data_IF_584749933865
#
_entry.id   IF_584749933865
#
_cell.length_a   1.000
_cell.length_b   1.000
_cell.length_c   1.000
_cell.angle_alpha   90.00
_cell.angle_beta   90.00
_cell.angle_gamma   90.00
#
_symmetry.space_group_name_H-M   'P 1'
#
loop_
_entity.id
_entity.type
_entity.pdbx_description
1 polymer ?
#
# COMPACT_ATOMS: atom_id res chain seq x y z
N UNK A 1 5.54 21.64 31.84
CA UNK A 1 4.85 21.27 30.63
C UNK A 1 6.05 21.85 29.57
N UNK A 2 5.94 22.72 29.61
CA UNK A 2 7.26 23.68 28.31
C UNK A 2 8.45 23.21 28.65
N UNK A 3 9.30 23.00 29.58
CA UNK A 3 10.39 22.68 29.81
C UNK A 3 10.68 21.40 29.28
N UNK A 4 10.08 20.51 29.54
CA UNK A 4 9.83 19.12 29.09
C UNK A 4 10.26 19.00 27.49
N UNK A 5 8.99 19.77 26.82
CA UNK A 5 8.73 19.88 25.91
C UNK A 5 9.87 20.35 24.68
N UNK A 6 10.74 21.42 25.36
CA UNK A 6 11.76 22.10 24.83
C UNK A 6 12.96 21.08 25.11
N UNK A 7 13.30 20.37 26.20
CA UNK A 7 14.40 19.42 26.32
C UNK A 7 14.04 18.39 25.33
N UNK A 8 12.91 17.86 24.87
CA UNK A 8 12.67 16.76 24.13
C UNK A 8 12.82 17.29 22.84
N UNK A 9 12.32 18.65 21.56
CA UNK A 9 12.71 18.85 20.68
C UNK A 9 14.03 19.55 20.61
N UNK A 10 14.87 19.82 21.35
CA UNK A 10 16.77 20.05 21.42
C UNK A 10 17.03 18.86 20.99
N UNK A 11 16.60 17.31 21.97
CA UNK A 11 17.03 16.09 21.78
C UNK A 11 17.20 15.60 20.36
N UNK A 12 15.41 15.57 20.19
CA UNK A 12 15.30 15.35 18.70
C UNK A 12 15.77 16.33 17.60
N UNK A 13 16.34 17.14 17.63
CA UNK A 13 17.10 18.00 16.89
C UNK A 13 18.38 17.96 16.60
N UNK A 14 18.85 17.48 17.65
CA UNK A 14 20.38 17.09 18.00
C UNK A 14 20.84 15.27 17.05
N UNK A 15 21.57 15.21 16.51
CA UNK A 15 21.85 14.30 15.48
C UNK A 15 22.89 13.21 16.18
N UNK A 16 24.06 14.39 17.01
CA UNK A 16 24.62 13.60 17.74
C UNK A 16 24.14 12.67 18.94
N UNK A 17 23.16 13.64 19.59
CA UNK A 17 22.62 12.49 20.73
C UNK A 17 21.55 11.42 20.40
N UNK A 18 22.13 10.52 21.22
CA UNK A 18 21.65 9.12 20.69
C UNK A 18 20.55 8.46 21.79
N UNK A 19 20.41 9.10 22.95
CA UNK A 19 19.45 8.94 23.98
C UNK A 19 19.49 10.25 25.07
N UNK A 20 18.55 10.63 25.81
CA UNK A 20 18.20 11.00 26.97
C UNK A 20 17.07 10.60 27.88
N UNK A 21 17.83 10.83 29.48
CA UNK A 21 17.27 10.50 30.27
C UNK A 21 16.50 11.78 31.07
N UNK A 22 15.14 11.47 31.59
CA UNK A 22 14.20 12.01 32.42
C UNK A 22 14.90 11.82 33.91
N UNK A 23 14.68 12.33 34.70
CA UNK A 23 14.59 12.53 36.39
C UNK A 23 13.27 11.35 37.23
N UNK A 24 13.46 11.01 37.95
CA UNK A 24 12.46 9.95 38.90
C UNK A 24 11.98 11.34 39.50
N UNK A 25 11.73 12.38 39.49
CA UNK A 25 10.85 13.71 40.21
C UNK A 25 9.81 13.85 38.64
N UNK A 26 9.64 13.12 38.06
CA UNK A 26 8.62 13.65 37.10
C UNK A 26 7.40 12.79 37.49
N UNK A 27 6.41 14.07 37.38
CA UNK A 27 4.62 13.40 38.15
C UNK A 27 4.58 11.90 36.91
N UNK A 28 3.37 11.74 37.19
CA UNK A 28 2.59 10.61 36.52
C UNK A 28 2.16 11.26 34.87
N UNK A 29 1.37 12.64 34.83
CA UNK A 29 1.27 13.35 34.01
C UNK A 29 2.28 13.83 32.74
N UNK A 30 3.55 14.39 33.84
CA UNK A 30 5.00 14.30 33.09
C UNK A 30 5.34 13.05 32.40
N UNK A 31 5.98 11.86 33.03
CA UNK A 31 5.63 10.98 32.09
C UNK A 31 5.33 10.51 31.14
N UNK A 32 3.69 10.45 31.13
CA UNK A 32 2.85 10.66 29.87
C UNK A 32 3.40 11.39 28.57
N UNK A 33 3.30 12.45 29.03
CA UNK A 33 4.13 13.88 28.23
C UNK A 33 5.46 13.21 27.64
N UNK A 34 6.23 12.84 28.54
CA UNK A 34 7.40 12.32 27.74
C UNK A 34 7.53 11.24 26.64
N UNK A 35 6.74 9.91 27.54
CA UNK A 35 6.02 8.47 26.67
C UNK A 35 5.17 8.72 25.31
N UNK A 36 4.30 9.92 25.50
CA UNK A 36 3.54 9.94 23.99
C UNK A 36 4.35 11.36 23.15
N UNK A 37 5.46 11.94 23.75
CA UNK A 37 6.23 12.79 22.85
C UNK A 37 7.22 11.83 22.06
N UNK A 38 7.79 11.28 23.05
CA UNK A 38 8.38 10.07 22.32
C UNK A 38 7.85 8.72 21.25
N UNK A 39 6.78 8.36 21.11
CA UNK A 39 6.16 8.13 20.23
C UNK A 39 5.84 8.68 19.14
N UNK A 40 5.51 9.84 19.23
CA UNK A 40 5.21 11.02 17.95
C UNK A 40 6.10 11.20 17.06
N UNK A 41 7.54 11.58 17.66
CA UNK A 41 8.82 11.05 17.63
C UNK A 41 9.41 10.38 17.24
N UNK A 42 9.18 8.82 17.11
CA UNK A 42 9.76 7.13 16.86
C UNK A 42 10.46 6.95 17.75
N UNK A 43 10.38 7.62 18.64
CA UNK A 43 11.81 7.58 19.53
C UNK A 43 11.25 5.99 20.48
N UNK A 44 12.06 5.64 21.15
CA UNK A 44 11.67 4.34 22.27
C UNK A 44 11.81 4.93 23.71
N UNK A 45 10.62 4.91 24.30
CA UNK A 45 10.70 5.30 25.35
C UNK A 45 10.55 3.94 26.31
N UNK A 46 11.87 3.90 27.61
CA UNK A 46 11.32 2.97 28.94
C UNK A 46 11.78 3.13 29.49
N UNK A 47 10.79 2.88 31.00
CA UNK A 47 11.13 3.40 32.21
C UNK A 47 11.75 2.39 33.04
N UNK A 48 13.11 2.86 33.54
CA UNK A 48 13.81 1.79 34.47
C UNK A 48 14.12 2.21 35.82
N UNK A 49 14.41 1.23 36.60
CA UNK A 49 14.83 1.26 37.97
C UNK A 49 13.49 1.10 39.03
N UNK A 50 13.40 1.33 40.67
CA UNK A 50 13.24 0.47 41.58
C UNK A 50 12.01 1.99 41.33
N UNK A 51 10.82 1.36 42.06
CA UNK A 51 9.74 2.51 42.09
C UNK A 51 9.61 3.56 42.72
N UNK A 52 10.82 4.23 43.76
CA UNK A 52 11.01 5.25 44.36
C UNK A 52 12.29 6.15 43.48
N UNK A 53 12.84 5.00 42.64
CA UNK A 53 13.89 5.81 41.45
C UNK A 53 13.85 5.39 39.69
N UNK A 54 12.72 5.81 39.72
CA UNK A 54 12.30 5.53 38.13
C UNK A 54 12.63 6.35 37.68
N UNK A 55 13.46 6.19 36.55
CA UNK A 55 13.92 6.96 35.31
C UNK A 55 13.17 6.75 34.00
N UNK A 56 13.16 7.71 33.16
CA UNK A 56 12.44 7.41 31.84
C UNK A 56 13.87 7.96 30.82
N UNK A 57 14.26 6.51 29.85
CA UNK A 57 14.98 7.03 28.81
C UNK A 57 14.20 6.72 27.65
N UNK A 58 14.75 8.20 26.92
CA UNK A 58 13.90 8.25 25.26
C UNK A 58 15.53 8.17 24.39
N UNK A 59 15.10 6.58 23.80
CA UNK A 59 16.65 6.59 22.76
C UNK A 59 16.12 6.49 20.98
N UNK A 60 16.79 7.38 20.61
CA UNK A 60 16.85 7.33 19.05
C UNK A 60 16.39 5.88 18.52
N UNK A 61 16.14 5.39 17.25
CA UNK A 61 16.33 4.04 17.13
C UNK A 61 17.67 4.17 16.19
N UNK A 62 17.86 3.33 15.96
CA UNK A 62 19.66 3.25 15.25
C UNK A 62 19.05 3.36 13.54
N UNK A 63 19.27 3.85 13.37
CA UNK A 63 18.94 4.29 12.07
C UNK A 63 20.13 3.93 10.63
N UNK A 64 19.73 2.53 10.34
CA UNK A 64 20.55 1.95 9.38
C UNK A 64 21.12 2.57 8.58
N UNK A 65 22.42 3.14 8.49
CA UNK A 65 23.00 3.82 6.66
C UNK A 65 22.70 5.03 6.61
N UNK A 66 23.36 6.15 5.84
CA UNK A 66 23.15 7.15 5.03
C UNK A 66 22.24 7.27 4.42
N UNK A 67 20.91 7.35 4.65
CA UNK A 67 19.89 7.94 3.45
C UNK A 67 19.56 9.44 3.71
N UNK A 68 19.70 10.27 2.82
CA UNK A 68 19.71 11.50 3.07
C UNK A 68 18.30 11.80 2.64
N UNK A 69 17.38 12.55 3.77
CA UNK A 69 15.73 12.57 4.22
C UNK A 69 15.40 13.73 3.17
N UNK A 70 14.65 13.61 2.20
CA UNK A 70 13.93 14.82 1.45
C UNK A 70 12.22 14.25 2.56
N UNK A 71 11.99 15.88 2.95
CA UNK A 71 10.28 16.29 3.37
C UNK A 71 9.48 16.58 2.34
N UNK A 72 8.79 15.99 2.31
CA UNK A 72 7.61 15.71 1.66
C UNK A 72 6.41 17.03 2.22
N UNK A 73 6.82 18.51 2.16
CA UNK A 73 5.86 19.11 2.34
C UNK A 73 5.07 19.54 0.75
N UNK A 74 3.48 18.65 1.39
CA UNK A 74 2.47 18.67 0.12
C UNK A 74 2.06 20.01 0.67
N UNK A 75 1.10 20.94 -0.06
CA UNK A 75 0.50 22.13 0.73
C UNK A 75 -0.67 22.26 1.40
N UNK A 76 -0.39 22.87 2.31
CA UNK A 76 -2.07 22.61 2.76
C UNK A 76 -3.35 23.12 2.38
N UNK A 77 -2.93 23.75 1.29
CA UNK A 77 -4.27 23.93 0.25
C UNK A 77 -4.99 22.69 -0.74
N UNK A 78 -3.36 22.02 -0.73
CA UNK A 78 -3.94 20.64 -1.46
C UNK A 78 -4.53 19.78 -0.69
N UNK A 79 -4.01 19.50 0.53
CA UNK A 79 -4.36 18.74 1.44
C UNK A 79 -5.96 19.31 1.83
N UNK A 80 -6.29 20.01 1.72
CA UNK A 80 -7.55 20.76 2.40
C UNK A 80 -8.66 19.92 1.12
N UNK A 81 -8.46 20.82 -0.05
CA UNK A 81 -8.84 20.03 -1.11
C UNK A 81 -8.83 18.70 -1.66
N UNK A 82 -8.05 17.95 -1.15
CA UNK A 82 -7.93 16.07 -1.41
C UNK A 82 -9.30 15.93 -0.16
N UNK A 83 -9.15 16.73 0.81
CA UNK A 83 -10.14 15.96 2.46
C UNK A 83 -11.42 16.22 2.03
N UNK A 84 -11.50 17.42 1.04
CA UNK A 84 -12.82 17.57 0.76
C UNK A 84 -13.48 17.03 -0.41
N UNK A 85 -12.26 16.50 -1.42
CA UNK A 85 -12.95 15.61 -2.66
C UNK A 85 -13.36 14.31 -1.79
N UNK A 86 -12.52 14.07 -0.52
CA UNK A 86 -12.65 12.45 0.37
C UNK A 86 -13.92 12.59 0.71
N UNK A 87 -13.92 13.73 1.06
CA UNK A 87 -15.64 13.88 2.64
C UNK A 87 -16.32 13.94 1.76
N UNK A 88 -16.68 14.81 0.38
CA UNK A 88 -17.60 14.66 -0.16
C UNK A 88 -18.19 12.99 -0.82
N UNK A 89 -17.10 12.49 -1.27
CA UNK A 89 -17.91 10.84 -1.34
C UNK A 89 -18.17 10.41 -0.47
N UNK A 90 -17.72 10.47 0.96
CA UNK A 90 -17.54 9.58 2.10
C UNK A 90 -18.89 9.73 2.52
N UNK A 91 -20.09 10.85 2.54
CA UNK A 91 -20.87 11.36 3.14
C UNK A 91 -22.31 10.73 2.37
N UNK A 92 -22.02 9.88 1.75
CA UNK A 92 -22.96 8.80 0.93
C UNK A 92 -23.44 7.68 1.62
N UNK A 93 -22.13 7.24 2.05
CA UNK A 93 -21.97 5.93 2.72
C UNK A 93 -22.40 6.05 4.33
N UNK A 94 -22.10 7.09 4.82
CA UNK A 94 -22.60 7.23 6.21
C UNK A 94 -23.65 7.21 7.32
N UNK A 95 -24.46 7.00 6.27
CA UNK A 95 -26.18 6.98 7.22
C UNK A 95 -26.51 5.56 7.07
N UNK A 96 -25.74 4.40 7.48
CA UNK A 96 -25.93 3.33 8.33
C UNK A 96 -25.32 3.43 9.59
N UNK A 97 -26.03 3.27 10.99
CA UNK A 97 -24.81 3.39 12.01
C UNK A 97 -24.53 1.84 12.15
N UNK A 98 -23.10 1.90 12.03
CA UNK A 98 -22.59 0.49 13.04
C UNK A 98 -21.69 1.05 14.04
N UNK A 99 -22.19 0.13 15.05
CA UNK A 99 -22.31 -0.24 16.32
C UNK A 99 -20.58 -0.48 16.79
N UNK A 100 -19.56 0.40 17.66
CA UNK A 100 -18.52 0.09 18.19
C UNK A 100 -17.42 0.66 17.13
N UNK A 101 -16.53 1.57 17.69
CA UNK A 101 -15.19 2.13 17.34
C UNK A 101 -13.65 0.27 17.52
N UNK A 102 -13.68 0.08 16.36
CA UNK A 102 -12.79 -1.16 16.62
C UNK A 102 -11.17 0.14 15.99
N UNK A 103 -10.69 -0.33 17.16
CA UNK A 103 -9.12 0.83 16.75
C UNK A 103 -8.79 0.68 16.10
N UNK A 104 -8.40 1.90 14.47
CA UNK A 104 -7.78 2.00 13.80
C UNK A 104 -6.26 2.54 14.01
N UNK A 105 -5.67 0.95 13.94
CA UNK A 105 -4.01 0.74 13.82
C UNK A 105 -3.59 1.33 12.57
N UNK A 106 -3.96 3.37 11.95
CA UNK A 106 -3.20 3.59 11.07
C UNK A 106 -1.63 3.57 10.92
N UNK A 107 -0.85 2.39 11.03
CA UNK A 107 0.49 2.68 10.50
C UNK A 107 0.59 1.78 8.77
N UNK A 108 -0.25 1.48 8.11
CA UNK A 108 0.02 0.77 6.95
C UNK A 108 1.72 1.13 6.07
N UNK A 109 2.11 2.50 6.23
CA UNK A 109 3.31 3.15 5.88
C UNK A 109 4.63 3.32 6.78
N UNK A 110 4.01 2.87 8.50
CA UNK A 110 5.16 3.15 9.59
C UNK A 110 5.98 2.23 10.20
N UNK A 111 4.95 0.58 9.29
CA UNK A 111 5.95 -0.81 9.44
C UNK A 111 7.37 -1.04 8.68
N UNK A 112 8.08 -0.99 9.21
CA UNK A 112 9.69 -1.59 9.21
C UNK A 112 9.93 -2.53 8.24
N UNK A 113 10.34 -2.12 7.26
CA UNK A 113 10.60 -3.15 6.01
C UNK A 113 11.64 -4.32 6.44
N UNK A 114 11.66 -5.27 6.16
CA UNK A 114 12.16 -6.59 6.58
C UNK A 114 13.10 -7.09 5.08
N UNK A 115 13.57 -8.07 5.61
CA UNK A 115 14.73 -9.41 4.69
C UNK A 115 12.68 -10.14 4.84
N UNK A 116 12.47 -10.54 3.60
CA UNK A 116 11.56 -11.85 3.53
C UNK A 116 12.07 -12.58 3.51
N UNK A 117 11.01 -13.84 4.38
CA UNK A 117 11.15 -15.26 4.27
C UNK A 117 11.31 -15.89 3.13
N UNK A 118 11.78 -16.61 2.82
CA UNK A 118 11.54 -17.53 1.32
C UNK A 118 10.56 -18.14 1.67
N UNK A 119 10.31 -18.26 0.52
CA UNK A 119 8.50 -18.86 0.05
C UNK A 119 8.86 -20.45 0.50
N UNK A 120 7.81 -21.24 1.07
CA UNK A 120 7.88 -22.97 1.08
C UNK A 120 8.09 -23.33 0.10
N UNK A 121 8.22 -24.74 0.26
CA UNK A 121 7.70 -25.81 -0.88
C UNK A 121 6.36 -25.55 -2.28
N UNK A 122 5.74 -24.99 -0.96
CA UNK A 122 4.47 -25.16 -1.80
C UNK A 122 4.28 -24.10 -3.02
N UNK A 123 5.07 -23.00 -2.73
CA UNK A 123 5.28 -22.25 -4.05
C UNK A 123 5.78 -22.53 -5.24
N UNK A 124 6.77 -23.80 -5.02
CA UNK A 124 7.24 -24.52 -6.11
C UNK A 124 6.40 -25.31 -7.25
N UNK A 125 5.19 -25.37 -6.18
CA UNK A 125 3.90 -26.14 -6.99
C UNK A 125 3.05 -24.91 -7.82
N UNK A 126 3.25 -23.55 -7.86
CA UNK A 126 3.02 -22.66 -8.49
C UNK A 126 3.58 -21.89 -9.30
N UNK A 127 4.96 -22.11 -9.44
CA UNK A 127 6.28 -21.72 -10.51
C UNK A 127 5.86 -22.28 -11.76
N UNK A 128 5.81 -21.56 -12.41
CA UNK A 128 5.68 -22.30 -14.35
C UNK A 128 4.16 -22.02 -14.47
N UNK A 129 3.01 -22.19 -13.75
CA UNK A 129 1.83 -22.45 -14.17
C UNK A 129 1.03 -20.96 -14.51
N UNK A 130 1.53 -19.46 -14.64
CA UNK A 130 0.84 -18.41 -15.00
C UNK A 130 1.49 -18.19 -15.88
N UNK A 131 0.91 -17.29 -17.45
CA UNK A 131 1.17 -16.96 -18.54
C UNK A 131 2.52 -15.61 -18.27
N UNK A 132 1.91 -14.82 -17.45
CA UNK A 132 3.54 -13.95 -16.67
C UNK A 132 4.97 -14.51 -16.26
N UNK A 133 4.82 -16.25 -16.05
CA UNK A 133 5.75 -16.78 -15.64
C UNK A 133 7.13 -16.16 -16.33
N UNK A 134 7.24 -16.76 -18.09
CA UNK A 134 8.60 -16.31 -18.63
C UNK A 134 9.06 -14.81 -18.74
N UNK A 135 7.88 -13.59 -18.38
CA UNK A 135 8.44 -12.55 -18.14
C UNK A 135 8.79 -12.03 -16.96
N UNK A 136 9.33 -13.16 -15.65
CA UNK A 136 9.71 -12.74 -14.19
C UNK A 136 11.11 -12.50 -14.57
N UNK A 137 12.05 -12.69 -15.13
CA UNK A 137 13.09 -11.98 -15.17
C UNK A 137 13.62 -10.72 -15.50
N UNK A 138 12.27 -10.28 -16.60
CA UNK A 138 12.69 -8.93 -17.55
C UNK A 138 11.49 -7.85 -16.54
N UNK A 139 10.86 -8.60 -15.71
CA UNK A 139 10.07 -7.47 -14.88
C UNK A 139 10.63 -7.50 -13.90
N UNK A 140 12.00 -8.19 -13.03
CA UNK A 140 12.69 -7.88 -11.97
C UNK A 140 13.65 -6.75 -12.53
N UNK A 141 14.40 -7.07 -13.77
CA UNK A 141 15.56 -6.10 -14.13
C UNK A 141 14.85 -4.93 -14.13
N UNK A 142 13.45 -4.33 -14.99
CA UNK A 142 12.60 -3.39 -15.21
C UNK A 142 12.60 -2.93 -14.11
N UNK A 143 11.83 -3.14 -13.01
CA UNK A 143 11.38 -2.67 -11.70
C UNK A 143 12.76 -1.97 -11.00
N UNK A 144 13.95 -2.73 -11.14
CA UNK A 144 15.12 -2.45 -10.57
C UNK A 144 16.10 -1.43 -11.32
N UNK A 145 15.89 -1.37 -12.31
CA UNK A 145 16.27 0.15 -12.95
C UNK A 145 15.46 1.26 -13.23
N UNK A 146 14.32 1.09 -13.11
CA UNK A 146 13.34 1.64 -13.53
C UNK A 146 12.51 2.75 -11.94
N UNK A 147 12.36 3.96 -12.14
CA UNK A 147 11.26 4.89 -10.90
C UNK A 147 10.29 4.06 -11.25
N UNK A 148 9.66 3.94 -12.40
CA UNK A 148 8.27 3.73 -12.33
C UNK A 148 8.28 2.73 -13.61
N UNK A 149 7.66 1.46 -13.92
CA UNK A 149 7.28 0.52 -14.33
C UNK A 149 5.44 -0.16 -14.56
N UNK A 150 5.14 -0.09 -16.10
CA UNK A 150 4.04 -0.45 -16.49
C UNK A 150 4.34 -2.16 -16.56
N UNK A 151 3.03 -2.98 -16.50
CA UNK A 151 3.14 -3.90 -16.67
C UNK A 151 1.45 -3.86 -17.48
N UNK A 152 1.48 -4.37 -18.16
CA UNK A 152 0.18 -4.31 -19.31
C UNK A 152 0.29 -5.96 -19.68
N UNK A 153 -1.26 -6.43 -19.35
CA UNK A 153 -1.61 -7.70 -19.60
C UNK A 153 -2.59 -8.24 -19.35
N UNK A 154 -3.90 -9.44 -19.99
CA UNK A 154 -4.90 -9.67 -20.08
C UNK A 154 -5.60 -10.11 -18.64
N UNK A 155 -6.68 -10.02 -18.35
CA UNK A 155 -7.42 -10.64 -17.15
C UNK A 155 -6.63 -12.21 -17.14
N UNK A 156 -6.71 -12.55 -15.86
CA UNK A 156 -5.86 -13.81 -15.62
C UNK A 156 -4.67 -14.31 -16.32
N UNK A 157 -4.07 -13.46 -16.72
CA UNK A 157 -2.22 -13.48 -16.99
C UNK A 157 -1.13 -13.87 -15.95
N UNK A 158 -2.13 -13.61 -14.19
CA UNK A 158 -1.46 -13.64 -13.09
C UNK A 158 -1.04 -12.31 -12.45
N UNK A 159 -0.26 -11.05 -13.13
CA UNK A 159 0.15 -9.80 -12.89
C UNK A 159 -0.38 -9.68 -10.95
N UNK A 160 -1.33 -9.77 -10.86
CA UNK A 160 -1.82 -9.26 -9.56
C UNK A 160 -1.37 -10.24 -8.40
N UNK A 161 -1.35 -11.45 -8.37
CA UNK A 161 -0.52 -12.36 -7.82
C UNK A 161 0.89 -12.45 -7.64
N UNK A 162 1.39 -13.00 -9.03
CA UNK A 162 3.21 -12.95 -9.15
C UNK A 162 3.97 -12.16 -8.96
N UNK A 163 3.53 -10.61 -9.77
CA UNK A 163 4.20 -9.45 -9.28
C UNK A 163 4.92 -9.18 -8.22
N UNK A 164 3.84 -8.93 -7.07
CA UNK A 164 4.51 -8.76 -5.78
C UNK A 164 5.58 -9.96 -4.86
N UNK A 165 5.31 -11.06 -5.70
CA UNK A 165 5.55 -12.19 -5.18
C UNK A 165 7.01 -12.46 -5.52
N UNK A 166 7.03 -12.31 -6.89
CA UNK A 166 8.64 -12.03 -7.54
C UNK A 166 9.48 -11.39 -7.22
N UNK A 167 9.06 -10.17 -6.77
CA UNK A 167 9.91 -9.03 -5.57
C UNK A 167 10.08 -9.37 -4.51
N UNK A 168 9.47 -9.91 -3.96
CA UNK A 168 9.48 -10.89 -2.50
C UNK A 168 11.05 -11.47 -2.31
N UNK A 169 10.47 -12.75 -3.68
CA UNK A 169 11.39 -13.68 -3.57
C UNK A 169 12.94 -12.94 -4.16
N UNK A 170 13.02 -12.53 -4.89
CA UNK A 170 14.14 -11.36 -5.26
C UNK A 170 14.83 -10.95 -4.32
N UNK A 171 14.46 -10.18 -3.09
CA UNK A 171 14.68 -9.20 -2.32
C UNK A 171 14.66 -10.50 -1.26
N UNK A 172 13.85 -11.81 -0.95
CA UNK A 172 14.85 -12.71 -0.24
C UNK A 172 15.88 -13.00 -0.43
N UNK A 173 15.96 -13.71 -2.05
CA UNK A 173 17.57 -14.39 -2.74
C UNK A 173 18.34 -12.93 -2.67
N UNK A 174 18.31 -11.86 -2.52
CA UNK A 174 19.54 -11.15 -2.31
C UNK A 174 20.18 -10.43 -0.67
N UNK A 175 18.92 -11.26 0.09
CA UNK A 175 19.50 -10.87 1.52
C UNK A 175 18.89 -9.09 1.73
N UNK A 176 17.53 -8.53 1.26
CA UNK A 176 17.59 -7.22 0.98
C UNK A 176 16.29 -6.75 1.77
N UNK A 177 16.20 -5.79 2.05
CA UNK A 177 15.05 -5.45 3.21
C UNK A 177 13.59 -4.84 2.06
N UNK A 178 12.70 -5.23 2.35
CA UNK A 178 11.43 -5.06 0.96
C UNK A 178 10.50 -4.58 2.39
N UNK A 179 9.28 -3.54 2.11
CA UNK A 179 7.62 -3.54 2.10
C UNK A 179 7.12 -3.01 0.93
N UNK A 180 6.10 -3.83 1.00
CA UNK A 180 5.58 -3.75 -0.50
C UNK A 180 4.36 -3.22 -0.43
N UNK A 181 3.41 -2.40 -0.89
CA UNK A 181 1.96 -2.24 -0.74
C UNK A 181 1.27 -1.69 -2.16
N UNK A 182 0.34 -3.02 -2.41
CA UNK A 182 -0.47 -3.06 -3.43
C UNK A 182 -1.48 -2.73 -3.37
N UNK A 183 -2.17 -1.57 -4.09
CA UNK A 183 -3.44 -0.93 -4.23
C UNK A 183 -4.52 -1.50 -4.72
N UNK A 184 -5.63 -1.84 -4.41
CA UNK A 184 -6.49 -2.58 -5.54
C UNK A 184 -7.68 -1.62 -5.25
N UNK A 185 -8.69 -1.65 -6.42
CA UNK A 185 -10.12 -0.70 -6.62
C UNK A 185 -10.75 -1.10 -5.43
N UNK A 186 -11.38 -2.72 -5.09
CA UNK A 186 -12.06 -3.26 -4.53
C UNK A 186 -11.49 -4.42 -3.12
N UNK A 187 -12.20 -3.68 -2.12
CA UNK A 187 -12.28 -4.46 -0.73
C UNK A 187 -12.06 -6.28 -0.95
N UNK A 188 -12.98 -6.43 -1.68
CA UNK A 188 -13.08 -8.23 -2.27
C UNK A 188 -12.06 -8.84 -2.85
N UNK A 189 -11.20 -7.51 -3.69
CA UNK A 189 -10.18 -8.09 -4.28
C UNK A 189 -9.00 -8.10 -3.41
N UNK A 190 -9.02 -7.12 -2.82
CA UNK A 190 -7.75 -6.93 -1.94
C UNK A 190 -7.60 -8.02 -1.05
N UNK A 191 -8.50 -8.32 -0.13
CA UNK A 191 -8.62 -9.58 0.42
C UNK A 191 -8.40 -10.83 0.32
N UNK A 192 -9.21 -11.21 -1.24
CA UNK A 192 -8.90 -12.57 -1.89
C UNK A 192 -7.48 -12.35 -2.37
N UNK A 193 -7.10 -11.77 -3.00
CA UNK A 193 -5.88 -11.76 -3.54
C UNK A 193 -4.97 -12.02 -2.29
N UNK A 194 -4.56 -11.10 -1.20
CA UNK A 194 -3.65 -11.16 -0.14
C UNK A 194 -4.13 -13.53 0.56
N UNK A 195 -5.50 -13.58 1.00
CA UNK A 195 -5.82 -14.78 1.00
C UNK A 195 -4.70 -15.91 -0.16
N UNK A 196 -5.21 -15.70 -1.71
CA UNK A 196 -4.52 -16.36 -2.45
C UNK A 196 -3.16 -16.76 -2.55
N UNK A 197 -2.60 -15.21 -1.94
CA UNK A 197 -0.71 -15.33 -2.13
C UNK A 197 -0.09 -15.98 -1.60
N UNK A 198 -0.78 -15.73 0.02
CA UNK A 198 -0.82 -16.85 1.37
C UNK A 198 -0.73 -17.75 1.38
N UNK A 199 -1.74 -18.89 0.82
CA UNK A 199 -2.19 -20.43 0.31
C UNK A 199 -0.75 -20.39 -0.81
N UNK A 200 -0.53 -19.46 -1.80
CA UNK A 200 0.78 -20.26 -2.68
C UNK A 200 1.58 -20.09 -1.81
N UNK A 201 2.30 -19.49 -1.21
CA UNK A 201 3.06 -19.80 -0.52
C UNK A 201 3.13 -20.23 0.88
N UNK A 202 2.17 -20.87 0.84
CA UNK A 202 2.05 -22.01 1.83
C UNK A 202 1.93 -21.47 3.66
N UNK A 203 1.80 -20.39 3.76
CA UNK A 203 1.54 -19.83 4.75
C UNK A 203 0.49 -18.56 5.53
N UNK A 204 0.28 -18.71 6.90
CA UNK A 204 -0.51 -18.07 7.31
C UNK A 204 -0.89 -16.70 6.99
N UNK A 205 -2.27 -16.38 6.52
CA UNK A 205 -2.40 -15.17 6.46
C UNK A 205 -2.18 -14.13 7.55
N UNK A 206 -1.51 -13.00 7.47
CA UNK A 206 -0.83 -11.93 8.21
C UNK A 206 0.37 -11.98 8.89
N UNK A 207 1.31 -13.24 8.17
CA UNK A 207 2.49 -13.51 8.35
C UNK A 207 3.14 -12.70 7.30
N UNK A 208 3.72 -12.99 6.29
CA UNK A 208 4.80 -12.51 5.44
C UNK A 208 3.70 -11.59 4.71
N UNK A 209 2.66 -11.99 4.23
CA UNK A 209 1.05 -11.75 3.62
C UNK A 209 0.36 -11.20 4.20
N UNK A 210 -0.36 -9.69 3.85
CA UNK A 210 -1.43 -9.38 4.98
C UNK A 210 -2.30 -8.30 3.91
N UNK A 211 -3.10 -8.02 4.25
CA UNK A 211 -4.50 -7.06 4.21
C UNK A 211 -4.74 -6.20 4.88
N UNK A 212 -5.48 -4.49 4.43
CA UNK A 212 -5.72 -3.96 5.01
C UNK A 212 -6.80 -2.52 4.41
N UNK A 213 -8.09 -2.90 4.97
CA UNK A 213 -9.17 -2.20 4.33
C UNK A 213 -9.68 -1.47 5.55
N UNK A 214 -10.53 -0.56 5.01
CA UNK A 214 -11.57 0.66 5.41
C UNK A 214 -12.08 -0.54 7.17
N UNK A 215 -12.10 -0.48 7.97
CA UNK A 215 -12.41 -1.03 9.36
C UNK A 215 -12.08 -2.48 9.87
N UNK A 216 -11.27 -3.05 8.58
CA UNK A 216 -10.43 -4.19 8.84
C UNK A 216 -9.30 -5.05 8.37
N UNK A 217 -8.41 -5.23 9.09
CA UNK A 217 -6.69 -5.39 8.99
C UNK A 217 -6.44 -6.64 9.42
N UNK A 218 -5.33 -7.53 8.47
CA UNK A 218 -4.83 -8.39 8.66
C UNK A 218 -3.22 -8.18 8.40
N UNK A 219 -2.66 -7.37 9.27
CA UNK A 219 -1.68 -7.50 8.67
C UNK A 219 -0.40 -7.56 10.22
N UNK A 220 0.81 -7.95 10.73
CA UNK A 220 1.39 -7.91 11.95
C UNK A 220 2.57 -7.42 11.52
N UNK A 221 3.64 -7.28 13.06
CA UNK A 221 4.65 -7.35 13.00
C UNK A 221 5.77 -8.18 12.02
N UNK A 222 4.98 -9.06 11.27
CA UNK A 222 5.64 -9.83 10.03
C UNK A 222 5.38 -9.09 8.64
N UNK A 223 4.65 -8.64 8.20
CA UNK A 223 3.77 -8.40 6.64
C UNK A 223 4.78 -7.34 6.47
N UNK A 224 5.44 -7.91 4.84
CA UNK A 224 5.66 -7.71 4.05
C UNK A 224 5.25 -7.40 3.26
N UNK A 225 4.25 -8.09 2.29
CA UNK A 225 3.32 -7.23 1.47
C UNK A 225 2.02 -7.01 1.80
N UNK A 226 1.33 -6.01 1.46
CA UNK A 226 0.22 -5.42 1.91
C UNK A 226 -0.49 -5.57 0.68
N UNK A 227 -1.48 -5.90 0.60
CA UNK A 227 -2.70 -5.89 -0.03
C UNK A 227 -3.40 -4.30 0.18
N UNK A 228 -4.02 -3.47 -0.58
CA UNK A 228 -5.29 -2.40 0.57
C UNK A 228 -5.79 -2.09 -0.60
N UNK A 229 -6.63 -1.22 -0.13
CA UNK A 229 -7.43 -0.58 -0.90
C UNK A 229 -7.28 0.73 -1.59
N UNK A 230 -7.38 1.33 -2.51
CA UNK A 230 -6.96 2.39 -2.94
C UNK A 230 -7.20 3.53 -2.06
N UNK A 231 -8.32 3.91 -1.46
CA UNK A 231 -8.68 5.04 -0.44
C UNK A 231 -7.79 4.75 0.85
N UNK A 232 -7.42 3.39 1.39
CA UNK A 232 -6.58 3.16 2.65
C UNK A 232 -4.83 3.41 2.15
N UNK A 233 -4.61 3.29 1.01
CA UNK A 233 -2.91 4.09 0.53
C UNK A 233 -3.21 4.90 0.59
N UNK A 234 -4.25 6.30 0.11
CA UNK A 234 -4.45 7.42 -0.10
C UNK A 234 -4.43 7.90 1.43
N UNK A 235 -5.26 7.76 1.94
CA UNK A 235 -5.57 8.38 3.20
C UNK A 235 -3.82 8.14 4.13
N UNK A 236 -3.39 7.00 4.03
CA UNK A 236 -1.95 6.88 4.53
C UNK A 236 -1.11 7.87 4.09
N UNK A 237 -1.24 7.95 2.33
CA UNK A 237 0.12 8.79 1.99
C UNK A 237 -0.35 10.43 2.63
N UNK A 238 -1.60 10.57 2.54
CA UNK A 238 -2.11 11.97 3.28
C UNK A 238 -1.25 11.85 4.86
N UNK A 239 -1.93 11.09 5.56
CA UNK A 239 -1.54 11.23 7.09
C UNK A 239 0.14 11.30 7.00
N UNK A 240 0.81 10.38 6.46
CA UNK A 240 2.12 10.30 6.39
C UNK A 240 2.95 11.55 5.96
N UNK A 241 4.42 11.80 6.06
CA UNK A 241 5.16 12.97 5.84
C UNK A 241 5.89 12.35 4.82
N UNK A 242 5.69 10.70 5.26
CA UNK A 242 7.22 10.10 4.45
C UNK A 242 6.33 9.05 4.44
N UNK A 243 7.33 8.15 3.35
CA UNK A 243 7.67 6.80 2.43
C UNK A 243 8.47 6.15 3.16
N UNK A 244 9.25 6.08 4.27
CA UNK A 244 10.40 6.13 4.44
C UNK A 244 10.87 4.62 4.77
N UNK A 245 9.57 3.44 4.97
CA UNK A 245 9.68 2.77 4.83
C UNK A 245 9.47 1.51 4.09
N UNK A 246 8.92 2.17 2.96
CA UNK A 246 8.51 1.41 1.96
C UNK A 246 8.90 1.56 0.39
N UNK A 247 9.48 0.27 0.33
CA UNK A 247 10.31 0.21 -1.00
C UNK A 247 9.68 0.18 -2.46
N UNK A 248 8.26 -0.62 -2.67
CA UNK A 248 7.41 -0.60 -3.71
C UNK A 248 6.00 0.06 -3.55
N UNK A 249 5.46 0.51 -4.61
CA UNK A 249 4.25 0.87 -4.04
C UNK A 249 3.46 0.03 -5.60
N UNK A 250 2.47 -0.94 -5.67
CA UNK A 250 1.80 -1.27 -6.42
C UNK A 250 0.30 -0.89 -6.92
N UNK A 251 0.22 -0.23 -7.92
CA UNK A 251 -0.88 0.61 -8.04
C UNK A 251 -1.69 -0.61 -9.12
N UNK A 252 -2.33 -1.53 -8.54
CA UNK A 252 -3.54 -2.42 -9.57
C UNK A 252 -4.69 -2.01 -10.58
N UNK A 253 -5.42 -2.64 -11.67
CA UNK A 253 -6.37 -2.01 -12.15
C UNK A 253 -6.14 -0.96 -12.56
N UNK A 254 -5.17 -0.02 -12.85
CA UNK A 254 -5.29 1.00 -12.88
C UNK A 254 -5.84 1.70 -14.20
N UNK A 255 -6.41 0.65 -15.11
CA UNK A 255 -7.19 1.13 -16.34
C UNK A 255 -9.09 1.43 -15.58
N UNK A 256 -9.15 1.08 -14.26
CA UNK A 256 -10.69 1.68 -14.23
C UNK A 256 -10.53 2.78 -13.73
N UNK A 257 -9.55 3.81 -14.21
CA UNK A 257 -9.43 5.21 -13.93
C UNK A 257 -10.43 5.61 -12.93
N UNK A 258 -9.99 5.40 -11.48
CA UNK A 258 -10.67 5.17 -10.10
C UNK A 258 -10.14 6.85 -9.93
N UNK A 259 -11.10 7.53 -9.52
CA UNK A 259 -10.60 8.82 -8.71
C UNK A 259 -9.59 9.04 -7.60
N UNK A 260 -9.57 7.64 -6.99
CA UNK A 260 -8.70 7.54 -5.54
C UNK A 260 -7.13 6.89 -6.42
N UNK A 261 -7.02 6.28 -7.18
CA UNK A 261 -6.31 5.69 -7.85
C UNK A 261 -5.75 7.11 -8.67
N UNK A 262 -6.17 7.59 -9.55
CA UNK A 262 -5.77 8.92 -10.05
C UNK A 262 -5.03 9.66 -8.74
N UNK A 263 -5.58 10.58 -8.22
CA UNK A 263 -5.34 10.92 -7.23
C UNK A 263 -4.15 10.25 -6.37
N UNK A 264 -3.89 9.07 -6.28
CA UNK A 264 -2.63 8.26 -5.75
C UNK A 264 -1.33 8.80 -6.54
N UNK A 265 -1.59 8.55 -8.04
CA UNK A 265 -0.72 9.12 -8.98
C UNK A 265 -0.03 10.65 -8.84
N UNK A 266 -0.97 11.43 -8.53
CA UNK A 266 -0.34 12.93 -8.16
C UNK A 266 0.35 12.69 -7.27
N UNK A 267 0.15 12.27 -5.74
CA UNK A 267 0.90 12.05 -4.91
C UNK A 267 1.93 11.50 -5.42
N UNK A 268 2.04 10.57 -6.17
CA UNK A 268 3.02 9.36 -6.20
C UNK A 268 4.42 10.50 -6.93
N UNK A 269 4.09 11.31 -8.23
CA UNK A 269 4.36 11.88 -8.72
C UNK A 269 5.83 12.69 -8.25
N UNK A 270 5.11 13.39 -7.13
CA UNK A 270 5.73 14.80 -6.34
C UNK A 270 6.53 13.53 -5.17
N UNK A 271 5.88 12.51 -4.81
CA UNK A 271 7.03 11.69 -3.87
C UNK A 271 8.22 11.19 -4.59
N UNK A 272 8.30 10.55 -6.10
CA UNK A 272 9.28 10.00 -6.92
C UNK A 272 10.54 10.99 -7.29
N UNK A 273 9.80 12.54 -7.10
CA UNK A 273 10.83 13.55 -7.65
C UNK A 273 11.84 13.74 -6.46
N UNK A 274 11.26 13.42 -5.16
CA UNK A 274 11.72 13.49 -3.73
C UNK A 274 13.18 12.31 -3.58
N UNK A 275 12.24 11.06 -3.81
CA UNK A 275 12.97 9.77 -3.48
C UNK A 275 12.63 8.47 -4.72
N UNK A 276 13.61 8.62 -5.57
CA UNK A 276 14.01 7.92 -6.59
C UNK A 276 14.21 6.28 -6.08
N UNK A 277 14.31 6.25 -5.25
CA UNK A 277 14.86 4.73 -4.91
C UNK A 277 13.15 3.83 -4.48
N UNK A 278 12.17 4.97 -3.92
CA UNK A 278 10.91 4.10 -4.28
C UNK A 278 10.67 3.15 -5.55
N UNK A 279 10.02 2.53 -5.79
CA UNK A 279 9.51 1.81 -7.12
C UNK A 279 8.26 1.89 -7.46
N UNK A 280 7.62 2.43 -8.12
CA UNK A 280 5.96 2.71 -8.73
C UNK A 280 6.10 1.80 -9.63
N UNK A 281 4.83 0.41 -9.28
CA UNK A 281 4.61 -0.17 -10.75
C UNK A 281 3.18 -0.27 -10.95
N UNK A 282 3.09 0.12 -12.27
CA UNK A 282 1.41 0.23 -12.50
C UNK A 282 1.08 -0.70 -13.24
N UNK A 283 -0.20 -1.82 -12.84
CA UNK A 283 -0.64 -3.11 -13.30
C UNK A 283 -1.80 -2.88 -13.95
N UNK A 284 -1.88 -2.94 -15.39
CA UNK A 284 -3.36 -3.20 -16.33
C UNK A 284 -3.48 -3.92 -17.31
N UNK A 285 -5.15 -4.19 -17.20
CA UNK A 285 -5.53 -4.84 -18.86
C UNK A 285 -5.27 -4.00 -19.80
N UNK A 286 -5.75 -3.16 -19.74
CA UNK A 286 -5.88 -2.03 -21.09
C UNK A 286 -5.71 -0.61 -20.54
N UNK A 287 -4.00 -0.30 -20.88
CA UNK A 287 -3.96 0.99 -20.43
C UNK A 287 -3.75 1.52 -21.45
N UNK A 288 -3.63 3.03 -21.70
CA UNK A 288 -3.36 3.96 -22.70
C UNK A 288 -1.79 4.61 -22.24
N UNK A 289 -0.96 3.44 -22.44
CA UNK A 289 0.50 3.28 -21.95
C UNK A 289 1.05 5.32 -22.59
N UNK A 290 0.57 5.47 -23.63
CA UNK A 290 1.04 7.00 -24.14
C UNK A 290 0.73 8.08 -22.89
N UNK A 291 -0.61 8.30 -22.48
CA UNK A 291 -1.03 8.86 -21.55
C UNK A 291 0.01 9.10 -19.98
N UNK A 292 0.61 7.46 -19.99
CA UNK A 292 0.97 7.73 -18.65
C UNK A 292 2.50 7.53 -18.80
N UNK A 293 2.87 7.23 -19.79
CA UNK A 293 4.58 8.56 -20.29
C UNK A 293 4.43 9.74 -20.61
N UNK A 294 3.66 10.54 -21.19
CA UNK A 294 3.22 11.62 -21.02
C UNK A 294 3.06 12.20 -19.78
N UNK A 295 2.55 11.67 -18.62
CA UNK A 295 2.29 12.05 -17.24
C UNK A 295 3.41 12.04 -16.60
N UNK A 296 4.45 10.77 -16.35
CA UNK A 296 5.51 11.30 -15.69
C UNK A 296 7.01 11.41 -17.01
N UNK A 297 6.73 12.67 -17.36
CA UNK A 297 7.84 13.31 -18.24
C UNK A 297 9.20 13.62 -18.13
N UNK A 298 9.62 13.08 -16.67
CA UNK A 298 10.88 13.57 -15.70
C UNK A 298 11.61 11.90 -15.81
N UNK A 299 10.71 10.63 -16.36
CA UNK A 299 11.22 9.93 -15.99
C UNK A 299 10.99 8.74 -17.05
N UNK A 300 11.84 7.83 -17.57
CA UNK A 300 11.50 6.66 -17.97
C UNK A 300 10.83 5.82 -17.82
N UNK A 301 9.40 5.60 -18.43
CA UNK A 301 8.34 4.65 -18.18
C UNK A 301 8.72 3.31 -19.13
N UNK A 302 9.48 2.25 -18.48
CA UNK A 302 9.45 0.95 -19.71
C UNK A 302 7.89 0.58 -19.29
N UNK A 303 7.28 -0.55 -20.14
CA UNK A 303 6.16 -1.17 -20.82
C UNK A 303 6.73 -2.47 -20.41
N UNK A 304 5.74 -3.61 -20.12
CA UNK A 304 6.19 -4.63 -20.32
C UNK A 304 4.75 -5.24 -20.29
N UNK A 305 4.55 -5.58 -21.60
CA UNK A 305 3.52 -6.50 -22.13
C UNK A 305 3.75 -8.19 -22.39
N UNK A 306 2.53 -8.58 -21.04
CA UNK A 306 2.25 -10.08 -20.75
C UNK A 306 1.24 -10.33 -21.43
N UNK A 307 1.35 -11.51 -22.67
CA UNK A 307 0.45 -12.28 -23.47
C UNK A 307 -0.29 -12.91 -22.37
N UNK A 308 -1.57 -13.10 -22.48
CA UNK A 308 -2.68 -14.10 -21.52
C UNK A 308 -2.94 -15.60 -22.54
N UNK A 309 -3.00 -16.24 -22.06
CA UNK A 309 -3.66 -17.30 -22.57
C UNK A 309 -5.06 -17.52 -22.21
N UNK A 310 -5.96 -16.77 -22.99
CA UNK A 310 -7.30 -16.89 -23.03
C UNK A 310 -7.83 -18.20 -23.67
N UNK A 311 -9.02 -18.35 -23.15
CA UNK A 311 -10.09 -19.67 -23.72
C UNK A 311 -11.07 -19.00 -24.81
N UNK A 312 -11.15 -19.41 -26.16
CA UNK A 312 -12.00 -18.87 -26.60
C UNK A 312 -13.12 -18.66 -26.42
N UNK A 313 -13.70 -17.44 -26.39
CA UNK A 313 -15.12 -17.26 -25.70
C UNK A 313 -15.92 -16.87 -27.21
N UNK A 314 -17.27 -17.93 -27.39
CA UNK A 314 -18.17 -17.91 -28.62
C UNK A 314 -18.88 -16.38 -27.77
N UNK A 315 -18.84 -15.38 -28.89
CA UNK A 315 -20.18 -13.72 -29.07
C UNK A 315 -21.05 -14.59 -29.52
N UNK A 316 -22.27 -14.22 -29.06
CA UNK A 316 -23.63 -14.85 -29.57
C UNK A 316 -23.70 -12.97 -29.36
N UNK A 317 -25.06 -12.76 -30.38
CA UNK A 317 -25.78 -11.34 -30.24
C UNK A 317 -26.75 -11.51 -29.93
N UNK A 318 -28.25 -10.20 -29.61
CA UNK A 318 -28.98 -10.74 -29.22
C UNK A 318 -30.01 -11.40 -30.68
N UNK A 319 -29.66 -10.98 -31.78
CA UNK A 319 -30.67 -11.42 -33.14
C UNK A 319 -30.50 -13.27 -32.89
N UNK A 320 -29.03 -13.44 -33.07
CA UNK A 320 -28.78 -15.21 -32.33
C UNK A 320 -29.48 -15.73 -31.33
N UNK A 321 -29.71 -14.97 -30.06
CA UNK A 321 -29.92 -15.00 -29.21
C UNK A 321 -31.87 -15.48 -29.41
N UNK A 322 -32.31 -14.81 -29.70
CA UNK A 322 -34.00 -14.63 -29.86
C UNK A 322 -34.10 -16.03 -30.64
N UNK A 323 -33.65 -16.26 -31.82
CA UNK A 323 -33.73 -17.07 -33.05
C UNK A 323 -33.38 -18.95 -32.40
N UNK A 324 -32.37 -18.52 -31.40
CA UNK A 324 -31.90 -19.58 -30.69
C UNK A 324 -33.14 -20.46 -29.47
N UNK A 325 -33.67 -19.27 -28.99
CA UNK A 325 -34.20 -19.22 -28.14
C UNK A 325 -35.86 -19.34 -28.64
N UNK A 326 -36.52 -19.62 -29.90
CA UNK A 326 -37.46 -18.95 -30.11
C UNK A 326 -38.25 -17.90 -29.52
N UNK A 327 -37.65 -17.39 -28.71
CA UNK A 327 -38.35 -16.02 -28.39
C UNK A 327 -39.06 -15.45 -28.85
N UNK A 328 -40.51 -15.38 -28.58
CA UNK A 328 -41.81 -14.51 -28.60
C UNK A 328 -41.85 -13.82 -27.61
N UNK A 329 -41.49 -12.20 -27.57
CA UNK A 329 -42.02 -11.34 -26.51
C UNK A 329 -43.32 -11.29 -26.24
N UNK A 330 -43.80 -11.29 -24.83
CA UNK A 330 -45.34 -10.88 -24.71
C UNK A 330 -45.88 -9.77 -25.04
N UNK A 331 -47.63 -10.45 -25.64
CA UNK A 331 -48.11 -8.77 -26.14
C UNK A 331 -48.04 -7.38 -25.47
N UNK A 332 -47.80 -6.36 -26.51
CA UNK A 332 -47.49 -5.45 -24.98
C UNK A 332 -48.90 -4.89 -24.31
N UNK A 333 -48.65 -4.67 -23.28
CA UNK A 333 -49.87 -4.41 -22.08
C UNK A 333 -50.68 -3.13 -22.99
N UNK A 334 -51.81 -3.33 -22.92
CA UNK A 334 -53.13 -2.24 -23.63
C UNK A 334 -52.54 -1.40 -22.43
N UNK A 335 -52.35 -0.36 -23.00
CA UNK A 335 -53.08 1.43 -21.92
C UNK A 335 -53.66 1.47 -22.20
N UNK A 336 -54.92 1.35 -20.72
CA UNK A 336 -55.90 1.33 -20.82
C UNK A 336 -56.37 2.77 -20.57
N UNK A 337 -57.22 3.30 -21.55
CA UNK A 337 -57.34 4.63 -21.47
C UNK A 337 -57.18 5.72 -22.48
N UNK A 338 -57.56 4.99 -23.73
CA UNK A 338 -58.14 6.19 -24.75
C UNK A 338 -59.84 6.49 -24.77
#
# INVERSE_FOLDING_TARGET
>A
MDEINKVLMAFFNDPAQTFIDFPSTLTKEERAIVHEAAESNFCISKSYGKIQSRTIRVSKKEVYGKVILPHLKLSLEFKRRLNDLMMSSFDQIINKPCQKPINYTGNLLNTAPRIPETANECRQIFEGQHPIWPSKSVILETINSSPVTIISGETGSGKTTQVPQYILEEASSKQQVCRIVCAMPRRVAACGVAERVATERGETLGHSIGYQIKLESRVSAQTVLTYCTNGVLLRALLSSTELHFVTHIILDETHERDMMGDTILIVMKDCLNKNPNIKLVLMSATMDIEKFKNYFENVEVPVITVTGNLFTVKEIYLDEILTMLNYQPPAPKSRDGD
#
